data_IF_348816490946
#
_entry.id   IF_348816490946
#
_cell.length_a   1.000
_cell.length_b   1.000
_cell.length_c   1.000
_cell.angle_alpha   90.00
_cell.angle_beta   90.00
_cell.angle_gamma   90.00
#
_symmetry.space_group_name_H-M   'P 1'
#
loop_
_entity.id
_entity.type
_entity.pdbx_description
1 polymer ?
#
# COMPACT_ATOMS: atom_id res chain seq x y z
N UNK A 1 -18.01 8.15 -18.17
CA UNK A 1 -17.10 8.91 -16.62
C UNK A 1 -17.09 8.72 -15.40
N UNK A 2 -16.56 8.09 -14.97
CA UNK A 2 -16.92 7.69 -13.31
C UNK A 2 -16.60 8.57 -12.56
N UNK A 3 -17.60 8.61 -11.78
CA UNK A 3 -17.83 9.35 -10.56
C UNK A 3 -17.14 9.32 -9.44
N UNK A 4 -16.21 10.11 -9.20
CA UNK A 4 -15.21 9.68 -7.86
C UNK A 4 -15.54 9.67 -6.59
N UNK A 5 -16.76 10.07 -6.76
CA UNK A 5 -17.56 9.38 -5.06
C UNK A 5 -17.56 7.87 -4.73
N UNK A 6 -18.13 7.23 -6.53
CA UNK A 6 -17.99 5.69 -6.20
C UNK A 6 -17.33 5.01 -5.93
N UNK A 7 -15.61 5.61 -5.82
CA UNK A 7 -14.40 4.91 -5.75
C UNK A 7 -13.96 4.72 -4.19
N UNK A 8 -14.09 3.85 -3.71
CA UNK A 8 -13.76 3.99 -2.35
C UNK A 8 -12.35 2.70 -2.24
N UNK A 9 -11.13 3.36 -1.77
CA UNK A 9 -9.82 2.55 -1.16
C UNK A 9 -9.50 2.65 -0.08
N UNK A 10 -9.02 2.00 0.71
CA UNK A 10 -8.32 1.96 2.08
C UNK A 10 -6.62 1.15 1.33
N UNK A 11 -5.95 1.88 2.24
CA UNK A 11 -4.52 1.62 2.57
C UNK A 11 -4.32 1.46 3.36
N UNK A 12 -3.61 0.35 4.13
CA UNK A 12 -3.17 -0.01 5.14
C UNK A 12 -1.61 -0.60 5.23
N UNK A 13 -1.01 -0.56 6.71
CA UNK A 13 0.36 -0.84 6.59
C UNK A 13 0.79 -1.99 8.20
N UNK A 14 1.45 -2.77 7.43
CA UNK A 14 1.08 -3.53 8.57
C UNK A 14 2.86 -4.53 8.30
N UNK A 15 3.08 -5.76 8.95
CA UNK A 15 3.87 -6.59 8.56
C UNK A 15 3.60 -7.84 7.67
N UNK A 16 4.27 -8.84 6.60
CA UNK A 16 4.08 -9.81 6.37
C UNK A 16 5.37 -10.95 6.59
N UNK A 17 4.79 -11.84 7.28
CA UNK A 17 5.37 -13.00 7.56
C UNK A 17 5.88 -14.13 6.55
N UNK A 18 7.02 -14.19 6.11
CA UNK A 18 7.70 -15.57 4.91
C UNK A 18 6.92 -16.79 5.91
N UNK A 19 6.47 -18.16 5.05
CA UNK A 19 6.12 -18.83 5.51
C UNK A 19 7.86 -19.54 6.24
N UNK A 20 8.77 -19.36 5.87
CA UNK A 20 10.11 -19.71 5.85
C UNK A 20 10.65 -19.40 6.52
N UNK A 21 10.39 -18.60 7.71
CA UNK A 21 10.91 -17.92 8.65
C UNK A 21 12.10 -17.07 8.81
N UNK A 22 11.90 -15.66 8.69
CA UNK A 22 12.63 -14.72 8.58
C UNK A 22 11.87 -13.53 9.24
N UNK A 23 13.14 -12.95 9.24
CA UNK A 23 12.23 -11.16 9.56
C UNK A 23 10.86 -10.82 9.41
N UNK A 24 10.27 -10.32 9.81
CA UNK A 24 8.77 -9.57 9.33
C UNK A 24 9.36 -8.29 7.97
N UNK A 25 8.76 -8.69 6.64
CA UNK A 25 8.90 -7.66 5.78
C UNK A 25 7.41 -6.71 6.13
N UNK A 26 7.88 -5.47 6.09
CA UNK A 26 6.94 -4.46 6.25
C UNK A 26 6.39 -4.07 5.27
N UNK A 27 4.80 -4.32 4.72
CA UNK A 27 3.93 -4.34 4.09
C UNK A 27 2.73 -3.38 3.57
N UNK A 28 2.47 -2.69 2.38
CA UNK A 28 1.14 -1.98 2.46
C UNK A 28 0.58 -2.57 1.78
N UNK A 29 -0.64 -3.03 2.15
CA UNK A 29 -2.39 -3.04 1.53
C UNK A 29 -2.95 -2.24 1.35
N UNK A 30 -3.70 -2.71 0.20
CA UNK A 30 -3.95 -1.70 -0.73
C UNK A 30 -5.70 -2.74 -1.30
N UNK A 31 -6.73 -2.24 -1.05
CA UNK A 31 -7.54 -2.61 -0.72
C UNK A 31 -9.01 -2.05 -1.51
N UNK A 32 -9.37 -2.24 -2.77
CA UNK A 32 -10.15 -2.03 -3.65
C UNK A 32 -11.97 -1.91 -2.82
N UNK A 33 -12.64 -0.81 -2.25
CA UNK A 33 -13.68 -1.12 -1.38
C UNK A 33 -14.59 -0.68 -2.57
N UNK A 34 -14.72 -0.47 -3.98
CA UNK A 34 -15.82 0.08 -4.49
C UNK A 34 -16.13 -1.26 -5.43
N UNK A 35 -17.68 -1.31 -5.77
CA UNK A 35 -18.26 -2.45 -6.62
C UNK A 35 -17.18 -2.14 -8.07
N UNK A 36 -16.40 -1.20 -8.96
CA UNK A 36 -15.90 -0.90 -9.71
C UNK A 36 -14.49 -1.25 -10.02
N UNK A 37 -13.95 -1.20 -11.14
CA UNK A 37 -12.28 -2.12 -10.98
C UNK A 37 -12.01 -0.34 -11.16
N UNK A 38 -10.46 -0.63 -10.27
CA UNK A 38 -9.89 1.01 -10.22
C UNK A 38 -8.25 0.54 -10.66
N UNK A 39 -7.57 1.64 -10.78
CA UNK A 39 -6.10 1.54 -11.05
C UNK A 39 -5.34 2.15 -10.53
N UNK A 40 -4.34 1.60 -9.51
CA UNK A 40 -3.45 1.78 -8.41
C UNK A 40 -2.58 2.48 -9.76
N UNK A 41 -1.68 3.64 -9.26
CA UNK A 41 -0.42 4.02 -10.13
C UNK A 41 0.39 4.68 -9.16
N UNK A 42 0.43 5.24 -7.71
CA UNK A 42 0.95 5.23 -6.91
C UNK A 42 0.60 4.64 -5.57
N UNK A 43 1.62 4.15 -4.87
CA UNK A 43 1.53 3.67 -3.47
C UNK A 43 3.21 4.21 -2.71
N UNK A 44 2.83 5.41 -1.75
CA UNK A 44 3.96 6.01 -1.45
C UNK A 44 3.78 6.07 0.29
N UNK A 45 4.94 6.59 1.29
CA UNK A 45 4.85 7.20 2.83
C UNK A 45 5.06 8.23 2.32
N UNK A 46 4.26 9.32 3.60
CA UNK A 46 4.06 10.70 3.52
C UNK A 46 4.44 10.57 5.13
N UNK A 47 4.82 12.35 5.06
CA UNK A 47 4.98 12.73 6.57
C UNK A 47 3.74 13.75 7.20
N UNK A 48 2.98 12.82 7.42
CA UNK A 48 1.28 13.70 8.08
C UNK A 48 0.36 13.77 6.75
N UNK A 49 -1.23 13.79 7.31
CA UNK A 49 -2.17 13.59 6.17
C UNK A 49 -2.60 14.17 5.31
N UNK A 50 -1.84 15.45 5.14
CA UNK A 50 -2.03 16.16 4.38
C UNK A 50 -0.73 16.90 3.46
N UNK A 51 0.26 16.56 4.27
CA UNK A 51 1.67 16.89 3.53
C UNK A 51 1.94 16.42 1.96
N UNK A 52 2.64 17.25 1.04
CA UNK A 52 3.31 16.54 -0.12
C UNK A 52 4.98 15.62 -0.02
N UNK A 53 5.38 15.75 0.79
CA UNK A 53 6.37 15.04 1.35
C UNK A 53 6.55 14.02 1.11
N UNK A 54 6.34 12.78 0.28
CA UNK A 54 6.35 11.81 -0.29
C UNK A 54 7.45 10.98 -0.67
N UNK A 55 7.40 9.53 0.18
CA UNK A 55 8.58 8.53 -0.79
C UNK A 55 8.02 7.42 -0.94
N UNK A 56 7.94 7.75 -2.74
CA UNK A 56 7.34 6.58 -3.62
C UNK A 56 8.12 5.03 -2.92
N UNK A 57 7.07 4.16 -3.02
CA UNK A 57 7.56 3.23 -3.29
C UNK A 57 7.37 2.30 -4.81
N UNK A 58 8.85 2.27 -5.57
CA UNK A 58 8.60 2.15 -6.46
C UNK A 58 8.90 0.36 -6.82
N UNK A 59 8.55 -0.09 -5.88
CA UNK A 59 8.35 -1.87 -6.03
C UNK A 59 8.38 -2.58 -5.51
N UNK A 60 7.71 -3.86 -5.82
CA UNK A 60 7.52 -4.51 -4.70
C UNK A 60 8.32 -5.67 -4.45
N UNK A 61 9.02 -5.56 -3.68
CA UNK A 61 10.88 -6.37 -2.90
C UNK A 61 10.49 -7.70 -3.29
N UNK A 62 9.30 -8.56 -3.27
CA UNK A 62 8.92 -10.07 -3.78
C UNK A 62 8.97 -10.21 -5.59
N UNK A 63 8.91 -8.75 -5.93
CA UNK A 63 8.49 -8.55 -7.46
C UNK A 63 7.58 -9.34 -8.26
N UNK A 64 6.04 -9.52 -6.89
CA UNK A 64 5.06 -9.42 -7.38
C UNK A 64 4.03 -9.03 -8.05
N UNK A 65 4.09 -7.16 -7.49
CA UNK A 65 3.36 -6.53 -8.12
C UNK A 65 4.31 -5.23 -8.67
N UNK A 66 3.91 -4.84 -9.85
CA UNK A 66 4.18 -3.45 -10.64
C UNK A 66 2.87 -2.66 -10.78
N UNK A 67 3.57 -1.76 -10.24
CA UNK A 67 2.39 -0.25 -10.31
C UNK A 67 2.79 0.63 -11.89
N UNK A 68 1.64 0.80 -12.49
CA UNK A 68 0.30 0.79 -12.29
C UNK A 68 -0.32 -0.56 -12.75
N UNK A 69 -1.27 -0.69 -11.21
CA UNK A 69 -1.73 -2.06 -11.73
C UNK A 69 -3.54 -1.76 -11.08
N UNK A 70 -4.22 -2.75 -11.78
CA UNK A 70 -5.86 -2.67 -11.67
C UNK A 70 -6.50 -3.88 -10.94
N UNK A 71 -6.52 -3.40 -10.06
CA UNK A 71 -7.35 -4.21 -8.76
C UNK A 71 -8.95 -3.97 -9.34
N UNK A 72 -9.39 -5.30 -9.27
CA UNK A 72 -11.01 -5.61 -9.61
C UNK A 72 -11.51 -5.15 -7.93
N UNK A 73 -12.65 -5.14 -8.03
CA UNK A 73 -13.99 -4.79 -7.03
C UNK A 73 -13.92 -5.99 -5.90
N UNK A 74 -13.83 -4.83 -4.88
CA UNK A 74 -13.33 -6.08 -3.37
C UNK A 74 -12.24 -6.55 -3.14
N UNK A 75 -11.28 -6.20 -4.31
CA UNK A 75 -10.24 -7.01 -3.79
C UNK A 75 -9.01 -6.60 -3.50
N UNK A 76 -7.57 -7.07 -3.15
CA UNK A 76 -6.70 -5.85 -2.33
C UNK A 76 -5.40 -6.75 -3.15
N UNK A 77 -4.21 -6.08 -2.82
CA UNK A 77 -3.08 -6.91 -3.10
C UNK A 77 -2.31 -6.22 -2.16
N UNK A 78 -0.85 -6.67 -2.29
CA UNK A 78 -0.05 -6.35 -0.84
C UNK A 78 1.51 -5.96 -1.42
N UNK A 79 1.59 -4.91 -1.35
CA UNK A 79 3.37 -4.40 -1.85
C UNK A 79 4.14 -4.85 -0.58
N UNK A 80 5.05 -5.83 -0.67
CA UNK A 80 6.40 -5.67 0.26
C UNK A 80 6.96 -4.38 0.30
N UNK A 81 8.00 -3.78 1.22
CA UNK A 81 8.57 -3.08 1.15
C UNK A 81 10.07 -3.50 0.78
N UNK A 82 10.54 -3.06 0.67
CA UNK A 82 11.93 -3.48 0.16
C UNK A 82 12.62 -3.05 1.79
N UNK A 83 13.45 -3.63 2.07
CA UNK A 83 14.25 -3.28 3.60
C UNK A 83 14.81 -2.26 3.52
N UNK A 84 15.77 -1.62 2.69
CA UNK A 84 16.42 -0.37 2.46
C UNK A 84 14.91 0.86 2.87
N UNK A 85 14.05 0.80 2.27
CA UNK A 85 12.85 1.70 2.22
C UNK A 85 12.72 1.48 3.65
N UNK A 86 12.65 0.73 4.31
CA UNK A 86 11.79 0.46 5.99
C UNK A 86 12.78 1.29 6.56
N UNK A 87 14.28 0.97 6.30
CA UNK A 87 15.42 1.40 7.11
C UNK A 87 15.40 3.36 7.02
N UNK A 88 15.03 3.79 5.38
CA UNK A 88 14.41 5.09 5.61
C UNK A 88 13.31 5.46 6.59
N UNK A 89 12.11 4.78 6.18
CA UNK A 89 10.98 4.78 6.91
C UNK A 89 10.97 5.10 8.64
N UNK A 90 12.12 4.65 9.38
CA UNK A 90 12.51 4.42 10.72
C UNK A 90 13.25 5.90 10.76
N UNK A 91 13.45 6.25 9.72
CA UNK A 91 15.12 7.31 10.17
C UNK A 91 14.30 9.21 9.23
N UNK A 92 13.02 8.70 8.86
CA UNK A 92 12.34 10.15 8.04
C UNK A 92 11.67 10.64 8.65
N UNK A 93 10.66 10.00 9.50
CA UNK A 93 9.54 10.72 10.17
C UNK A 93 8.70 10.11 9.73
N UNK A 94 8.05 9.39 8.51
CA UNK A 94 7.12 9.21 7.84
C UNK A 94 6.10 8.52 8.25
N UNK A 95 5.07 9.12 8.94
CA UNK A 95 3.92 8.93 9.67
C UNK A 95 2.69 8.19 8.78
N UNK A 96 2.74 8.05 7.58
CA UNK A 96 1.35 8.13 7.30
C UNK A 96 1.55 7.12 5.80
N UNK A 97 0.76 6.54 5.39
CA UNK A 97 1.02 5.32 3.62
C UNK A 97 -0.17 5.99 3.41
N UNK A 98 0.04 6.48 1.68
CA UNK A 98 -1.05 6.57 0.62
C UNK A 98 -1.27 5.65 -0.20
N UNK A 99 -2.10 5.70 -0.71
CA UNK A 99 -2.82 4.95 -2.71
C UNK A 99 -3.18 6.17 -3.49
N UNK A 100 -2.69 6.20 -4.37
CA UNK A 100 -3.54 6.91 -5.64
C UNK A 100 -3.73 6.22 -7.13
N UNK A 101 -4.82 6.81 -7.43
CA UNK A 101 -5.66 5.82 -8.50
C UNK A 101 -5.76 6.49 -9.98
N UNK A 102 -5.54 6.33 -10.49
CA UNK A 102 -5.78 6.97 -12.00
C UNK A 102 -6.34 7.83 -12.37
N UNK A 103 -7.82 7.70 -11.78
CA UNK A 103 -8.85 8.42 -11.88
C UNK A 103 -8.77 9.94 -10.63
N UNK A 104 -7.26 9.87 -9.38
CA UNK A 104 -6.54 10.56 -8.92
C UNK A 104 -7.38 10.96 -7.36
N UNK A 105 -8.35 9.23 -7.01
CA UNK A 105 -9.12 9.27 -5.65
C UNK A 105 -7.21 8.67 -4.76
N UNK A 106 -7.16 9.58 -3.50
CA UNK A 106 -6.01 9.39 -2.60
C UNK A 106 -6.46 8.33 -1.31
N UNK A 107 -6.50 7.92 -0.96
CA UNK A 107 -6.49 6.82 0.37
C UNK A 107 -5.28 7.04 1.28
N UNK A 108 -5.57 7.89 2.17
CA UNK A 108 -3.96 8.14 3.55
C UNK A 108 -4.49 7.18 4.88
N UNK A 109 -3.62 6.57 5.01
CA UNK A 109 -4.19 5.86 6.34
C UNK A 109 -2.81 5.98 7.10
N UNK A 110 -3.09 6.40 8.71
CA UNK A 110 -1.63 5.96 9.90
C UNK A 110 -0.85 4.90 10.09
N UNK A 111 0.69 4.96 9.85
CA UNK A 111 1.17 4.18 9.92
C UNK A 111 1.21 3.52 11.49
N UNK A 112 0.20 2.97 11.37
CA UNK A 112 0.18 1.91 13.00
C UNK A 112 1.09 0.59 13.40
N UNK A 113 1.94 1.15 13.64
CA UNK A 113 2.97 0.17 13.79
C UNK A 113 2.36 -1.21 14.99
N UNK A 114 2.66 -2.50 14.55
CA UNK A 114 1.85 -3.23 15.29
C UNK A 114 0.57 -4.33 14.75
N UNK A 115 0.27 -3.92 13.55
CA UNK A 115 -0.80 -4.77 12.89
C UNK A 115 0.00 -6.04 11.88
N UNK A 116 -0.02 -7.28 12.21
CA UNK A 116 0.51 -8.22 12.08
C UNK A 116 -0.77 -8.95 10.49
N UNK A 117 -0.10 -9.69 9.97
CA UNK A 117 -0.95 -9.86 8.78
C UNK A 117 -0.17 -11.12 8.59
N UNK A 118 -0.99 -12.08 8.70
CA UNK A 118 -0.52 -13.51 8.06
C UNK A 118 -0.17 -13.50 6.78
N UNK A 119 0.59 -13.66 6.21
CA UNK A 119 0.46 -14.18 4.44
C UNK A 119 -0.62 -15.18 4.25
N UNK A 120 -1.79 -14.76 3.49
CA UNK A 120 -2.53 -16.27 2.67
C UNK A 120 -2.14 -16.03 1.68
N UNK A 121 -1.08 -16.53 1.20
CA UNK A 121 -0.85 -17.50 0.14
C UNK A 121 -2.31 -17.98 -0.89
N UNK A 122 -2.95 -16.98 -1.83
CA UNK A 122 -3.93 -17.02 -2.95
C UNK A 122 -3.10 -17.93 -3.86
N UNK A 123 -3.46 -19.53 -4.04
CA UNK A 123 -2.79 -20.12 -5.06
C UNK A 123 -3.65 -19.97 -6.59
#
# INVERSE_FOLDING_TARGET
>A
MIRRDTVRLKVTYGAMHTVTGGPPLECVEVTNLSYLAVTVTEVAFQKGPTTDKRSPIVGDCLGRIKLPLRLRPRCRFFIAVAPAETARLKGTGLTHVRAVTACGVKAVSPIRRGQRWFGVEVS
#
